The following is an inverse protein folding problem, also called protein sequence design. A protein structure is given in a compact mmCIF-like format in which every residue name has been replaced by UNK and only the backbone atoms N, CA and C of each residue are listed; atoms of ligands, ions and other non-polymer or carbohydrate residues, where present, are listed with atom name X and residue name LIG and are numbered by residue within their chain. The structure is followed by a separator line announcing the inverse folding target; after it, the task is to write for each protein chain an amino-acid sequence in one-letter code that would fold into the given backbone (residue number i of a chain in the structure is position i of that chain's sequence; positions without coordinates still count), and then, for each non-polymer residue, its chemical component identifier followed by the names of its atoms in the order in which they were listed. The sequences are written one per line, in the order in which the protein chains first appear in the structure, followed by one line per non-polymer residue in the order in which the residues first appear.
data_IF_588038112154
#
_entry.id   IF_588038112154
#
_cell.length_a   1.000
_cell.length_b   1.000
_cell.length_c   1.000
_cell.angle_alpha   90.00
_cell.angle_beta   90.00
_cell.angle_gamma   90.00
#
_symmetry.space_group_name_H-M   'P 1'
#
loop_
_entity.id
_entity.type
_entity.pdbx_description
1 polymer ?
#
# COMPACT_ATOMS: atom_id res chain seq x y z
N UNK A 1 -15.49 36.43 28.56
CA UNK A 1 -14.33 36.69 29.80
C UNK A 1 -14.78 35.05 29.85
N UNK A 2 -15.70 34.29 29.74
CA UNK A 2 -15.61 32.54 30.08
C UNK A 2 -15.27 31.96 28.77
N UNK A 3 -14.60 32.26 28.05
CA UNK A 3 -14.16 31.19 26.29
C UNK A 3 -12.76 31.00 26.63
N UNK A 4 -12.29 31.90 27.90
CA UNK A 4 -10.59 31.21 27.79
C UNK A 4 -10.47 29.81 28.79
N UNK A 5 -11.69 29.71 29.80
CA UNK A 5 -11.89 28.42 31.14
C UNK A 5 -12.11 27.23 29.93
N UNK A 6 -12.48 27.43 29.21
CA UNK A 6 -12.86 26.03 27.83
C UNK A 6 -11.30 25.77 26.86
N UNK A 7 -10.70 26.58 27.02
CA UNK A 7 -9.42 26.79 25.89
C UNK A 7 -8.60 24.70 26.31
N UNK A 8 -8.15 23.38 25.88
CA UNK A 8 -7.95 22.85 26.38
C UNK A 8 -6.64 23.10 26.41
N UNK A 9 -5.77 23.21 27.57
CA UNK A 9 -4.69 23.39 28.03
C UNK A 9 -3.49 22.60 27.75
N UNK A 10 -4.22 21.20 27.66
CA UNK A 10 -3.41 19.65 26.84
C UNK A 10 -3.41 20.01 25.48
N UNK A 11 -2.72 21.00 24.60
CA UNK A 11 -2.20 20.81 23.12
C UNK A 11 -1.42 19.36 23.40
N UNK A 12 -2.29 18.12 22.29
CA UNK A 12 -1.00 17.27 22.36
C UNK A 12 0.05 17.90 21.47
N UNK A 13 1.47 17.36 22.30
CA UNK A 13 2.63 17.56 21.07
C UNK A 13 2.26 16.91 19.94
N UNK A 14 2.24 17.95 18.83
CA UNK A 14 2.00 17.15 17.47
C UNK A 14 3.28 16.72 17.62
N UNK A 15 2.73 15.78 16.83
CA UNK A 15 3.75 14.08 16.90
C UNK A 15 4.81 14.50 15.47
N UNK A 16 5.50 15.24 15.81
CA UNK A 16 6.38 16.01 14.78
C UNK A 16 7.60 14.58 13.78
N UNK A 17 6.80 13.34 13.23
CA UNK A 17 7.24 12.70 12.26
C UNK A 17 7.78 13.46 11.54
N UNK A 18 8.90 13.47 11.26
CA UNK A 18 9.92 13.82 10.01
C UNK A 18 9.38 13.46 8.56
N UNK A 19 8.65 12.47 8.72
CA UNK A 19 7.76 12.04 7.29
C UNK A 19 6.30 11.47 7.92
N UNK A 20 5.25 11.86 7.49
CA UNK A 20 3.75 11.70 8.27
C UNK A 20 3.54 10.72 7.52
N UNK A 21 2.38 9.40 8.07
CA UNK A 21 2.43 8.51 6.94
C UNK A 21 1.07 9.10 6.44
N UNK A 22 0.68 7.90 5.11
CA UNK A 22 -0.64 7.87 4.37
C UNK A 22 -1.17 7.38 5.38
N UNK A 23 -2.84 8.01 4.96
CA UNK A 23 -4.26 7.26 5.23
C UNK A 23 -3.99 5.08 4.78
N UNK A 24 -4.05 4.19 5.85
CA UNK A 24 -3.82 2.99 4.53
C UNK A 24 -5.11 2.63 3.99
N UNK A 25 -5.98 2.93 3.82
CA UNK A 25 -7.28 3.71 3.21
C UNK A 25 -7.02 4.06 1.34
N UNK A 26 -6.47 4.95 1.42
CA UNK A 26 -5.77 5.72 0.85
C UNK A 26 -5.02 4.77 -0.46
N UNK A 27 -4.20 3.53 0.29
CA UNK A 27 -3.50 2.60 -0.65
C UNK A 27 -3.74 1.99 -1.45
N UNK A 28 -5.43 2.04 -1.55
CA UNK A 28 -6.48 1.24 -2.43
C UNK A 28 -6.28 0.93 -4.29
N UNK A 29 -6.38 2.53 -4.14
CA UNK A 29 -6.25 3.06 -5.67
C UNK A 29 -4.99 2.62 -6.29
N UNK A 30 -3.55 2.93 -5.85
CA UNK A 30 -2.61 2.37 -6.43
C UNK A 30 -2.17 1.01 -6.27
N UNK A 31 -2.87 0.09 -5.84
CA UNK A 31 -3.07 -1.41 -5.39
C UNK A 31 -3.87 -1.91 -6.46
N UNK A 32 -4.50 -1.25 -6.94
CA UNK A 32 -5.92 -1.13 -7.94
C UNK A 32 -4.95 -1.10 -9.07
N UNK A 33 -4.71 -0.38 -9.68
CA UNK A 33 -4.31 0.29 -10.85
C UNK A 33 -2.83 -0.15 -10.97
N UNK A 34 -1.76 -0.21 -10.07
CA UNK A 34 -0.45 -0.87 -10.37
C UNK A 34 -0.01 -2.03 -9.75
N UNK A 35 -0.99 -2.71 -8.85
CA UNK A 35 -1.25 -4.49 -9.24
C UNK A 35 0.13 -4.58 -7.98
N UNK A 36 0.47 -5.98 -7.50
CA UNK A 36 0.58 -6.08 -6.17
C UNK A 36 2.43 -5.70 -6.10
N UNK A 37 3.16 -5.26 -6.50
CA UNK A 37 4.53 -4.47 -6.69
C UNK A 37 4.25 -3.21 -5.97
N UNK A 38 3.17 -2.36 -6.69
CA UNK A 38 2.80 -1.17 -5.95
C UNK A 38 2.37 -0.88 -4.56
N UNK A 39 1.22 -1.67 -4.55
CA UNK A 39 0.70 -2.07 -2.78
C UNK A 39 1.86 -2.30 -2.56
N UNK A 40 2.62 -3.51 -2.63
CA UNK A 40 3.80 -3.36 -1.35
C UNK A 40 4.58 -2.63 -1.07
N UNK A 41 4.90 -2.12 -2.22
CA UNK A 41 6.35 -1.15 -2.09
C UNK A 41 5.68 0.01 -1.16
N UNK A 42 4.06 0.09 -1.43
CA UNK A 42 3.76 1.51 -1.02
C UNK A 42 3.48 0.98 0.74
N UNK A 43 3.12 -0.27 0.77
CA UNK A 43 2.94 -0.45 2.01
C UNK A 43 3.55 -0.53 3.05
N UNK A 44 4.81 -1.44 2.49
CA UNK A 44 6.44 -1.13 3.39
C UNK A 44 6.41 -0.07 3.84
N UNK A 45 6.58 0.85 2.89
CA UNK A 45 7.03 2.43 3.08
C UNK A 45 6.89 3.42 3.94
N UNK A 46 4.77 3.00 4.27
CA UNK A 46 3.96 3.55 5.27
C UNK A 46 4.09 2.77 6.20
N UNK A 47 4.57 1.78 6.98
CA UNK A 47 4.63 0.36 7.51
C UNK A 47 6.17 1.42 8.35
N UNK A 48 7.19 1.43 7.26
CA UNK A 48 8.27 2.30 7.99
C UNK A 48 7.87 3.74 9.22
N UNK A 49 7.21 4.61 7.87
CA UNK A 49 6.30 5.65 8.63
C UNK A 49 5.94 5.65 9.78
N UNK A 50 4.75 4.41 10.29
CA UNK A 50 4.25 4.47 11.00
C UNK A 50 4.83 3.54 12.16
N UNK A 51 6.44 3.46 12.06
CA UNK A 51 6.74 2.33 12.58
C UNK A 51 6.28 1.25 13.52
N UNK A 52 5.80 0.21 12.55
CA UNK A 52 5.77 -0.96 12.89
C UNK A 52 6.37 -2.18 13.07
N UNK A 53 6.23 -2.80 14.13
CA UNK A 53 7.02 -4.51 13.97
C UNK A 53 7.66 -5.04 13.33
N UNK A 54 8.50 -5.85 13.06
CA UNK A 54 8.92 -6.20 12.06
C UNK A 54 7.99 -7.66 11.34
N UNK A 55 7.11 -7.79 12.56
CA UNK A 55 6.21 -9.24 11.76
C UNK A 55 5.11 -8.56 11.00
N UNK A 56 4.70 -7.32 11.29
CA UNK A 56 3.68 -6.62 10.55
C UNK A 56 4.65 -6.35 9.00
N UNK A 57 5.88 -5.67 8.72
CA UNK A 57 6.21 -5.53 7.81
C UNK A 57 6.56 -6.57 6.79
N UNK A 58 7.00 -7.70 7.59
CA UNK A 58 6.98 -9.60 6.93
C UNK A 58 5.56 -9.66 6.51
N UNK A 59 4.71 -9.43 7.43
CA UNK A 59 3.33 -10.09 6.75
C UNK A 59 2.80 -9.33 5.62
N UNK A 60 3.05 -7.81 5.46
CA UNK A 60 3.01 -7.27 4.07
C UNK A 60 4.06 -8.28 3.03
N UNK A 61 5.53 -8.03 3.11
CA UNK A 61 6.33 -8.74 2.34
C UNK A 61 6.02 -9.65 1.51
N UNK A 62 5.63 -11.04 2.65
CA UNK A 62 4.96 -11.90 2.43
C UNK A 62 3.69 -12.87 1.47
N UNK A 63 3.14 -11.89 2.14
CA UNK A 63 1.95 -11.27 1.27
C UNK A 63 2.10 -10.83 -0.31
N UNK A 64 2.91 -10.26 -0.16
CA UNK A 64 3.37 -9.13 -1.69
C UNK A 64 3.68 -9.75 -2.58
N UNK A 65 4.77 -11.35 -1.90
CA UNK A 65 5.75 -11.79 -2.43
C UNK A 65 4.66 -12.71 -3.76
N UNK A 66 3.44 -13.76 -2.28
CA UNK A 66 2.99 -14.23 -2.73
C UNK A 66 1.82 -13.90 -3.90
N UNK A 67 1.37 -12.53 -3.84
CA UNK A 67 0.15 -12.18 -4.62
C UNK A 67 0.89 -12.02 -6.07
N UNK A 68 2.40 -11.70 -5.92
CA UNK A 68 3.18 -11.36 -7.06
C UNK A 68 3.37 -12.67 -7.84
N UNK A 69 3.51 -13.69 -6.94
CA UNK A 69 3.97 -15.40 -7.38
C UNK A 69 2.57 -15.83 -8.09
N UNK A 70 1.57 -15.44 -7.44
CA UNK A 70 0.06 -15.86 -7.84
C UNK A 70 -0.61 -15.06 -9.02
N UNK A 71 -0.03 -14.05 -9.54
CA UNK A 71 -0.38 -13.07 -10.53
C UNK A 71 0.71 -13.45 -12.00
N UNK A 72 2.12 -14.40 -11.56
CA UNK A 72 2.58 -14.63 -12.67
C UNK A 72 2.13 -15.57 -12.72
N UNK A 73 1.76 -17.02 -12.26
CA UNK A 73 1.48 -18.38 -12.40
C UNK A 73 0.54 -17.98 -13.14
N UNK A 74 -0.92 -17.42 -12.46
CA UNK A 74 -1.89 -17.39 -13.01
C UNK A 74 -2.11 -16.90 -14.14
N UNK A 75 -1.15 -15.57 -14.68
CA UNK A 75 -1.09 -15.06 -16.25
C UNK A 75 -0.55 -15.88 -17.03
N UNK A 76 0.79 -16.41 -16.48
CA UNK A 76 1.09 -17.38 -17.97
C UNK A 76 0.85 -18.71 -18.10
N UNK A 77 0.07 -19.11 -16.76
CA UNK A 77 -0.24 -20.43 -17.21
C UNK A 77 -1.40 -20.76 -17.64
N UNK A 78 -2.56 -19.97 -16.86
CA UNK A 78 -3.91 -19.90 -17.12
C UNK A 78 -4.52 -19.01 -18.55
N UNK A 79 -3.84 -17.85 -18.81
CA UNK A 79 -4.28 -17.25 -19.83
C UNK A 79 -3.19 -17.04 -20.86
N UNK A 80 -2.04 -18.07 -21.17
CA UNK A 80 -0.86 -18.12 -22.22
C UNK A 80 -0.79 -16.99 -22.32
N UNK A 81 0.03 -15.66 -21.20
CA UNK A 81 0.58 -14.96 -21.33
C UNK A 81 0.42 -13.82 -21.91
N UNK A 82 -0.86 -13.62 -22.36
CA UNK A 82 -2.30 -12.72 -22.96
C UNK A 82 -2.41 -11.29 -21.42
N UNK A 83 -1.77 -10.45 -22.29
CA UNK A 83 -2.43 -8.73 -21.74
C UNK A 83 -3.74 -8.31 -21.86
N UNK A 84 -4.85 -9.24 -21.55
CA UNK A 84 -6.15 -8.89 -21.55
C UNK A 84 -6.83 -8.12 -20.68
N UNK A 85 -8.39 -7.94 -20.47
CA UNK A 85 -9.08 -7.53 -19.21
C UNK A 85 -8.77 -8.31 -18.25
N UNK A 86 -9.05 -9.77 -18.50
CA UNK A 86 -8.70 -11.26 -17.14
C UNK A 86 -7.31 -10.69 -16.63
N UNK A 87 -6.58 -10.23 -17.01
CA UNK A 87 -4.82 -10.48 -17.08
C UNK A 87 -5.25 -9.25 -15.88
N UNK A 88 -5.93 -8.01 -16.13
CA UNK A 88 -5.72 -6.85 -15.19
C UNK A 88 -6.52 -7.00 -14.09
N UNK A 89 -7.58 -7.51 -14.06
CA UNK A 89 -8.59 -8.04 -13.21
C UNK A 89 -7.81 -8.93 -11.96
N UNK A 90 -7.52 -9.81 -12.45
CA UNK A 90 -5.74 -10.62 -11.77
C UNK A 90 -4.88 -9.81 -10.99
N UNK A 91 -4.32 -8.51 -11.65
CA UNK A 91 -3.68 -8.10 -11.31
C UNK A 91 -4.15 -7.34 -10.01
N UNK A 92 -5.27 -6.44 -10.29
CA UNK A 92 -6.11 -5.09 -9.34
C UNK A 92 -6.71 -6.49 -8.04
N UNK A 93 -6.67 -7.58 -8.42
CA UNK A 93 -7.32 -8.12 -6.99
C UNK A 93 -6.08 -8.72 -6.43
N UNK A 94 -5.05 -9.06 -6.94
CA UNK A 94 -3.49 -9.45 -6.36
C UNK A 94 -3.01 -7.72 -5.47
N UNK A 95 -3.22 -6.90 -6.28
CA UNK A 95 -2.99 -5.89 -5.30
C UNK A 95 -3.77 -5.46 -4.32
N UNK A 96 -5.17 -5.35 -4.59
CA UNK A 96 -6.32 -5.69 -3.49
C UNK A 96 -6.11 -6.64 -2.09
N UNK A 97 -5.42 -8.08 -2.47
CA UNK A 97 -5.18 -8.35 -1.45
C UNK A 97 -3.90 -7.80 -0.36
N UNK A 98 -2.99 -7.35 -1.08
CA UNK A 98 -1.79 -6.51 -0.70
C UNK A 98 -2.13 -5.29 1.00
N UNK A 99 -3.59 -4.84 -0.13
CA UNK A 99 -4.07 -3.82 0.39
C UNK A 99 -4.89 -3.96 1.73
N UNK A 100 -5.32 -5.09 1.60
CA UNK A 100 -6.25 -5.56 2.45
C UNK A 100 -5.36 -5.78 4.15
N UNK A 101 -4.58 -6.71 3.61
CA UNK A 101 -3.44 -7.19 4.74
C UNK A 101 -2.43 -5.83 5.56
N UNK A 102 -2.14 -4.80 4.03
CA UNK A 102 -1.42 -3.53 4.58
C UNK A 102 -2.45 -2.75 5.56
N UNK A 103 -3.54 -2.68 5.30
CA UNK A 103 -4.80 -1.86 5.59
C UNK A 103 -4.97 -2.43 6.84
N UNK A 104 -5.47 -3.68 7.54
CA UNK A 104 -5.47 -4.96 8.30
C UNK A 104 -4.07 -4.10 9.17
N UNK A 105 -3.65 -4.30 9.06
CA UNK A 105 -2.34 -3.96 9.71
C UNK A 105 -1.43 -2.45 10.37
N UNK A 106 -1.95 -1.54 9.64
CA UNK A 106 -2.00 -0.47 9.85
C UNK A 106 -3.04 0.60 10.40
N UNK A 107 -3.97 0.15 10.20
CA UNK A 107 -5.57 0.65 10.40
C UNK A 107 -4.73 1.11 11.97
N UNK A 108 -4.77 0.31 13.05
CA UNK A 108 -4.83 0.18 14.56
C UNK A 108 -3.50 1.56 14.80
N UNK A 109 -2.50 1.62 14.47
CA UNK A 109 -1.20 2.73 14.15
C UNK A 109 -1.48 3.91 13.88
N UNK A 110 -2.38 3.60 12.83
CA UNK A 110 -2.87 5.14 12.32
C UNK A 110 -3.70 5.76 13.07
N UNK A 111 -4.92 5.04 13.42
CA UNK A 111 -5.25 5.71 14.06
C UNK A 111 -5.13 6.11 15.70
N UNK A 112 -3.99 5.54 15.89
CA UNK A 112 -3.43 5.89 17.04
C UNK A 112 -2.87 7.65 16.71
N UNK A 113 -2.03 7.34 15.79
CA UNK A 113 -1.56 8.60 15.59
C UNK A 113 -2.45 10.16 15.06
N UNK A 114 -3.50 9.65 14.61
CA UNK A 114 -4.76 10.69 14.27
C UNK A 114 -5.41 11.22 15.57
N UNK A 115 -5.38 10.37 16.34
CA UNK A 115 -5.52 10.76 18.02
C UNK A 115 -4.80 11.35 18.33
N UNK A 116 -3.38 11.51 18.55
CA UNK A 116 -2.31 12.05 19.11
C UNK A 116 -1.81 13.44 18.39
N UNK A 117 -3.31 14.09 17.64
CA UNK A 117 -3.27 15.08 16.77
C UNK A 117 -2.17 15.05 15.34
N UNK A 118 -2.01 13.70 14.86
CA UNK A 118 -1.17 13.82 13.49
C UNK A 118 -2.18 14.03 12.34
N UNK A 119 -1.75 14.83 11.33
CA UNK A 119 -1.86 14.68 9.97
C UNK A 119 -1.34 13.84 9.08
N UNK A 120 -2.27 13.19 7.89
CA UNK A 120 -1.70 12.30 7.36
C UNK A 120 -1.14 13.27 5.64
N UNK A 121 0.03 12.34 5.57
CA UNK A 121 0.34 12.50 4.24
C UNK A 121 -0.33 13.03 2.63
N UNK A 122 -0.40 13.50 1.71
CA UNK A 122 -0.95 13.23 0.44
C UNK A 122 -0.10 12.06 -0.11
N UNK A 123 -1.39 10.84 -0.13
CA UNK A 123 -0.41 10.09 -1.16
C UNK A 123 -1.05 10.22 -2.86
N UNK A 124 -1.33 10.67 -3.50
CA UNK A 124 -1.19 11.70 -4.59
C UNK A 124 -0.20 11.37 -5.74
N UNK A 125 0.61 11.80 -5.73
CA UNK A 125 2.13 12.30 -6.36
C UNK A 125 2.38 10.22 -5.77
N UNK A 126 3.17 9.90 -4.55
CA UNK A 126 3.46 8.67 -4.86
C UNK A 126 2.91 7.97 -5.03
N UNK A 127 1.44 7.97 -4.97
CA UNK A 127 0.46 6.88 -5.37
C UNK A 127 0.59 6.79 -6.79
N UNK A 128 0.28 7.72 -7.32
CA UNK A 128 0.35 7.51 -9.26
C UNK A 128 1.70 7.28 -9.86
N UNK A 129 3.08 7.93 -9.40
CA UNK A 129 4.50 7.65 -9.53
C UNK A 129 4.56 5.74 -9.52
N UNK A 130 3.95 5.27 -7.88
CA UNK A 130 4.26 3.81 -7.86
C UNK A 130 3.06 2.91 -8.62
N UNK A 131 2.20 3.52 -9.33
CA UNK A 131 1.05 2.86 -9.94
C UNK A 131 1.52 2.67 -11.23
N UNK A 132 2.13 3.78 -11.77
CA UNK A 132 2.87 3.36 -12.77
C UNK A 132 4.19 3.21 -13.09
N UNK A 133 4.98 3.57 -12.61
CA UNK A 133 6.85 2.84 -12.62
C UNK A 133 6.53 1.51 -12.23
N UNK A 134 5.99 0.88 -10.65
CA UNK A 134 6.02 -0.12 -10.55
C UNK A 134 4.99 -1.11 -10.93
N UNK A 135 3.64 -0.86 -11.76
CA UNK A 135 2.77 -1.39 -13.00
C UNK A 135 3.75 -1.56 -13.93
N UNK A 136 4.52 -0.77 -14.61
CA UNK A 136 5.27 -0.99 -15.75
C UNK A 136 6.11 -2.34 -15.28
N UNK A 137 7.08 -2.52 -14.06
CA UNK A 137 7.55 -3.36 -14.01
C UNK A 137 7.18 -4.61 -13.28
N UNK A 138 5.70 -4.62 -13.46
CA UNK A 138 5.39 -5.69 -13.04
C UNK A 138 4.68 -6.34 -14.77
N UNK A 139 4.39 -5.50 -15.33
CA UNK A 139 4.11 -5.59 -16.73
C UNK A 139 5.07 -6.33 -17.36
N UNK A 140 6.69 -6.19 -17.23
CA UNK A 140 7.67 -6.77 -18.01
C UNK A 140 7.79 -7.55 -17.12
N UNK A 141 7.99 -8.28 -15.68
CA UNK A 141 8.19 -9.01 -15.49
C UNK A 141 7.12 -10.44 -15.96
N UNK A 142 6.16 -9.81 -16.58
CA UNK A 142 4.67 -10.78 -16.94
C UNK A 142 5.46 -11.32 -18.55
N UNK A 143 5.40 -10.28 -18.82
CA UNK A 143 6.12 -10.89 -20.53
C UNK A 143 7.02 -11.56 -20.97
N UNK A 144 8.06 -11.06 -19.94
CA UNK A 144 9.52 -12.02 -19.44
C UNK A 144 9.17 -13.19 -19.29
N UNK A 145 8.42 -13.93 -18.69
CA UNK A 145 7.91 -14.63 -17.22
C UNK A 145 7.16 -15.68 -18.59
N UNK A 146 6.55 -14.98 -19.57
CA UNK A 146 5.65 -15.55 -20.64
C UNK A 146 6.34 -16.12 -22.01
N UNK A 147 7.71 -15.02 -22.22
CA UNK A 147 8.72 -15.15 -23.06
C UNK A 147 9.72 -16.85 -22.53
N UNK A 148 10.20 -16.38 -21.62
CA UNK A 148 10.37 -18.11 -20.85
C UNK A 148 9.83 -19.36 -20.88
N UNK A 149 8.87 -19.47 -21.12
CA UNK A 149 8.00 -20.49 -20.85
C UNK A 149 7.90 -21.52 -22.10
#
# INVERSE_FOLDING_TARGET
MADDLFTPTITPAAYAERRPPWRPGSLVYPAVFGGALAATVLALVNARRLRLPTGAALAIAGTGAAALVARLVITVVLLDGRTSGSARLVGALSGVLVWAVANLTQKGRFRTYEMRGGAPASLVKPGIAAALGLGIVEAVLIVVAAALR
#
